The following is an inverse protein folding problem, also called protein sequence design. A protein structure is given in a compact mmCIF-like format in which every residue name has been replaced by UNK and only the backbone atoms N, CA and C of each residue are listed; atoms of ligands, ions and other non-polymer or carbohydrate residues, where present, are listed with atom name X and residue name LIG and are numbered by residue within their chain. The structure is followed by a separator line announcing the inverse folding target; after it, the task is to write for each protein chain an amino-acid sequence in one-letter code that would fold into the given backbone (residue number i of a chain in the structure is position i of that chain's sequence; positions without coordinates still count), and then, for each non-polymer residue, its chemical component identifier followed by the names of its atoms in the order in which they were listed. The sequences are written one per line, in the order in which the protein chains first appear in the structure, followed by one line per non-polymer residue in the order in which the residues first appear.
data_IF_470841858413
#
_entry.id   IF_470841858413
#
_cell.length_a   1.000
_cell.length_b   1.000
_cell.length_c   1.000
_cell.angle_alpha   90.00
_cell.angle_beta   90.00
_cell.angle_gamma   90.00
#
_symmetry.space_group_name_H-M   'P 1'
#
loop_
_entity.id
_entity.type
_entity.pdbx_description
1 polymer ?
#
# COMPACT_ATOMS: atom_id res chain seq x y z
N UNK A 1 -36.07 41.45 53.14
CA UNK A 1 -35.13 40.92 53.15
C UNK A 1 -35.55 39.61 52.15
N UNK A 2 -35.49 40.00 50.54
CA UNK A 2 -35.45 39.03 48.86
C UNK A 2 -34.29 38.06 49.12
N UNK A 3 -33.98 37.48 49.11
CA UNK A 3 -33.22 36.32 48.43
C UNK A 3 -33.44 35.96 47.14
N UNK A 4 -32.74 36.97 46.44
CA UNK A 4 -32.65 36.21 44.77
C UNK A 4 -31.64 34.98 44.54
N UNK A 5 -32.31 33.60 44.37
CA UNK A 5 -31.31 32.48 43.51
C UNK A 5 -31.26 32.57 42.24
N UNK A 6 -29.89 32.89 41.78
CA UNK A 6 -29.80 32.82 40.10
C UNK A 6 -29.04 31.53 40.34
N UNK A 7 -30.04 30.76 39.61
CA UNK A 7 -29.43 29.66 38.82
C UNK A 7 -29.09 29.65 37.46
N UNK A 8 -27.55 29.27 37.93
CA UNK A 8 -26.58 29.36 36.53
C UNK A 8 -26.75 27.93 35.77
N UNK A 9 -27.50 28.15 34.31
CA UNK A 9 -27.63 27.34 33.70
C UNK A 9 -26.23 26.99 33.28
N UNK A 10 -25.89 25.55 33.83
CA UNK A 10 -24.37 25.57 32.62
C UNK A 10 -24.76 24.89 31.56
N UNK A 11 -25.00 25.42 30.61
CA UNK A 11 -24.82 24.85 28.88
C UNK A 11 -23.69 23.91 28.80
N UNK A 12 -23.83 22.84 28.77
CA UNK A 12 -23.03 21.42 28.31
C UNK A 12 -23.24 22.08 26.93
N UNK A 13 -21.63 22.55 26.43
CA UNK A 13 -21.72 22.29 24.78
C UNK A 13 -20.64 21.44 24.25
N UNK A 14 -21.93 20.23 24.46
CA UNK A 14 -21.39 18.53 23.75
C UNK A 14 -20.40 19.01 22.07
N UNK A 15 -19.55 19.11 22.19
CA UNK A 15 -18.46 19.19 21.17
C UNK A 15 -18.38 17.91 20.57
N UNK A 16 -18.78 18.03 19.45
CA UNK A 16 -18.96 16.50 18.35
C UNK A 16 -17.63 16.98 17.61
N UNK A 17 -16.40 15.65 18.61
CA UNK A 17 -15.44 15.57 17.99
C UNK A 17 -15.89 14.56 16.53
N UNK A 18 -15.52 14.62 15.72
CA UNK A 18 -15.45 13.90 14.53
C UNK A 18 -14.78 12.48 14.93
N UNK A 19 -14.95 11.54 15.28
CA UNK A 19 -13.94 9.94 15.53
C UNK A 19 -13.13 10.29 14.34
N UNK A 20 -12.40 10.14 14.90
CA UNK A 20 -10.91 9.54 13.50
C UNK A 20 -11.26 8.06 13.41
N UNK A 21 -12.28 7.79 12.39
CA UNK A 21 -12.13 6.40 11.73
C UNK A 21 -11.17 5.80 11.57
N UNK A 22 -11.05 5.03 12.57
CA UNK A 22 -9.27 4.06 12.66
C UNK A 22 -9.62 3.39 11.30
N UNK A 23 -8.52 3.51 10.26
CA UNK A 23 -8.64 2.77 8.84
C UNK A 23 -8.56 1.41 8.64
N UNK A 24 -9.58 0.79 8.42
CA UNK A 24 -9.49 -0.73 8.35
C UNK A 24 -8.61 -1.29 8.00
N UNK A 25 -8.18 -2.27 8.66
CA UNK A 25 -6.92 -2.88 7.72
C UNK A 25 -7.86 -3.81 6.83
N UNK A 26 -7.34 -3.90 5.71
CA UNK A 26 -7.77 -4.62 4.27
C UNK A 26 -7.40 -6.50 4.28
N UNK A 27 -8.52 -6.69 4.24
CA UNK A 27 -7.55 -8.64 4.16
C UNK A 27 -9.08 -8.89 2.55
N UNK A 28 -8.18 -10.18 2.77
CA UNK A 28 -8.90 -11.05 1.27
C UNK A 28 -10.35 -11.22 1.34
N UNK A 29 -10.71 -10.21 0.36
CA UNK A 29 -12.48 -10.42 -0.49
C UNK A 29 -13.06 -8.77 -0.43
N UNK A 30 -12.04 -7.45 0.72
CA UNK A 30 -12.22 -6.56 0.48
C UNK A 30 -11.68 -5.99 -1.14
N UNK A 31 -12.05 -4.78 -1.17
CA UNK A 31 -12.41 -4.08 -2.66
C UNK A 31 -10.97 -3.13 -2.26
N UNK A 32 -10.03 -3.12 -3.02
CA UNK A 32 -8.90 -1.70 -2.92
C UNK A 32 -9.74 -0.44 -2.56
N UNK A 33 -9.02 0.34 -1.88
CA UNK A 33 -9.84 1.78 -1.99
C UNK A 33 -9.14 2.64 -3.80
N UNK A 34 -9.56 3.58 -4.50
CA UNK A 34 -9.16 3.81 -5.49
C UNK A 34 -7.80 4.86 -5.23
N UNK A 35 -6.88 5.09 -5.83
CA UNK A 35 -5.94 5.83 -5.37
C UNK A 35 -5.05 6.04 -6.61
N UNK A 36 -4.33 7.60 -6.93
CA UNK A 36 -3.65 7.77 -7.90
C UNK A 36 -2.06 8.05 -7.44
N UNK A 37 -1.36 7.82 -7.82
CA UNK A 37 0.68 8.34 -7.66
C UNK A 37 1.15 8.44 -8.60
N UNK A 38 2.38 9.04 -8.38
CA UNK A 38 3.27 9.43 -9.27
C UNK A 38 4.40 8.13 -9.15
N UNK A 39 4.57 7.54 -10.53
CA UNK A 39 5.70 6.86 -10.60
C UNK A 39 7.10 7.37 -10.61
N UNK A 40 7.97 6.56 -10.77
CA UNK A 40 9.34 6.78 -11.13
C UNK A 40 10.13 7.58 -12.15
N UNK A 41 8.83 7.40 -12.77
CA UNK A 41 9.25 8.53 -13.86
C UNK A 41 8.21 9.88 -14.19
N UNK A 42 7.59 9.75 -13.16
CA UNK A 42 6.33 11.47 -12.94
C UNK A 42 5.06 10.98 -13.47
N UNK A 43 5.02 9.85 -14.18
CA UNK A 43 3.85 9.38 -14.77
C UNK A 43 2.95 9.21 -13.48
N UNK A 44 1.08 9.60 -13.76
CA UNK A 44 0.40 9.45 -12.87
C UNK A 44 -0.02 7.29 -13.37
N UNK A 45 0.27 6.79 -12.00
CA UNK A 45 -0.38 5.97 -11.92
C UNK A 45 -2.03 6.11 -11.27
N UNK A 46 -3.27 5.47 -11.75
CA UNK A 46 -4.03 4.99 -10.96
C UNK A 46 -4.77 3.73 -11.05
N UNK A 47 -4.79 3.66 -9.97
CA UNK A 47 -5.61 2.23 -9.51
C UNK A 47 -6.48 1.28 -10.43
N UNK A 48 -7.64 2.40 -10.71
CA UNK A 48 -8.75 1.89 -11.27
C UNK A 48 -8.36 1.70 -13.18
N UNK A 49 -7.66 1.99 -12.90
CA UNK A 49 -7.13 2.11 -14.61
C UNK A 49 -6.75 0.72 -15.24
N UNK A 50 -6.67 0.19 -13.88
CA UNK A 50 -6.30 -1.34 -14.25
C UNK A 50 -7.59 -2.49 -13.82
N UNK A 51 -8.25 -1.80 -13.78
CA UNK A 51 -9.80 -2.63 -13.29
C UNK A 51 -10.19 -3.23 -14.45
N UNK A 52 -10.51 -4.75 -14.65
CA UNK A 52 -10.96 -5.68 -15.81
C UNK A 52 -10.47 -6.12 -17.08
N UNK A 53 -8.51 -5.52 -16.69
CA UNK A 53 -7.53 -5.90 -17.05
C UNK A 53 -6.24 -6.32 -16.69
N UNK A 54 -5.77 -5.80 -15.64
CA UNK A 54 -4.69 -6.24 -15.16
C UNK A 54 -4.95 -6.91 -13.69
N UNK A 55 -4.19 -8.09 -13.06
CA UNK A 55 -3.83 -8.34 -11.68
C UNK A 55 -3.00 -7.36 -11.35
N UNK A 56 -3.05 -6.77 -9.96
CA UNK A 56 -2.26 -5.79 -9.71
C UNK A 56 -1.46 -6.53 -8.50
N UNK A 57 -0.17 -5.99 -8.89
CA UNK A 57 0.81 -6.34 -6.96
C UNK A 57 1.34 -5.99 -6.64
N UNK A 58 0.69 -5.28 -5.39
CA UNK A 58 1.35 -3.83 -5.10
C UNK A 58 1.51 -4.26 -3.26
N UNK A 59 2.94 -3.81 -3.36
CA UNK A 59 3.50 -4.29 -2.01
C UNK A 59 4.25 -2.85 -1.50
N UNK A 60 3.83 -2.66 -0.12
CA UNK A 60 4.18 -1.61 0.60
C UNK A 60 5.58 -2.25 1.74
N UNK A 61 6.77 -0.91 1.14
CA UNK A 61 7.89 -1.48 2.06
C UNK A 61 8.62 -0.41 2.59
N UNK A 62 9.31 -0.45 3.18
CA UNK A 62 9.74 0.80 4.50
C UNK A 62 10.65 2.06 3.83
N UNK A 63 11.12 1.22 2.96
CA UNK A 63 12.43 2.35 2.74
C UNK A 63 13.68 1.95 0.94
N UNK A 64 13.43 2.80 0.05
CA UNK A 64 14.28 2.60 -0.73
C UNK A 64 16.02 2.15 -0.20
N UNK A 65 16.92 1.56 -0.87
CA UNK A 65 17.95 0.95 -0.66
C UNK A 65 18.20 0.52 0.83
N UNK A 66 17.59 -0.04 1.48
CA UNK A 66 17.51 -0.65 2.64
C UNK A 66 18.43 -2.40 2.43
N UNK A 67 18.49 -3.12 3.25
CA UNK A 67 19.14 -4.68 2.54
C UNK A 67 17.69 -5.13 2.39
N UNK A 68 16.53 -5.53 3.17
CA UNK A 68 15.77 -6.13 3.11
C UNK A 68 14.81 -5.98 1.93
N UNK A 69 14.48 -4.55 1.69
CA UNK A 69 13.81 -3.84 0.91
C UNK A 69 14.17 -3.69 -0.89
N UNK A 70 15.84 -4.06 -0.46
CA UNK A 70 16.25 -4.15 -1.92
C UNK A 70 16.41 -5.57 -2.14
N UNK A 71 16.54 -6.43 -1.14
CA UNK A 71 16.45 -8.25 -1.49
C UNK A 71 15.14 -8.18 -1.72
N UNK A 72 14.06 -7.78 -1.84
CA UNK A 72 12.30 -8.06 -1.86
C UNK A 72 12.46 -7.07 -3.36
N UNK A 73 12.77 -6.46 -3.80
CA UNK A 73 12.52 -5.70 -5.00
C UNK A 73 13.92 -6.42 -6.12
N UNK A 74 14.60 -6.83 -5.73
CA UNK A 74 15.44 -7.81 -6.96
C UNK A 74 14.63 -8.98 -7.13
N UNK A 75 14.20 -9.82 -5.73
CA UNK A 75 13.45 -11.17 -6.48
C UNK A 75 12.29 -10.89 -7.14
N UNK A 76 11.71 -9.85 -7.01
CA UNK A 76 10.69 -9.26 -7.60
C UNK A 76 11.16 -9.66 -9.05
N UNK A 77 11.99 -8.30 -9.56
CA UNK A 77 12.84 -8.17 -10.51
C UNK A 77 13.32 -9.63 -11.43
N UNK A 78 14.04 -10.26 -10.41
CA UNK A 78 14.29 -11.62 -11.11
C UNK A 78 13.31 -12.47 -11.92
N UNK A 79 12.36 -12.73 -10.71
CA UNK A 79 11.15 -13.33 -11.37
C UNK A 79 9.93 -12.40 -12.13
N UNK A 80 10.33 -11.15 -12.61
CA UNK A 80 9.38 -10.59 -13.44
C UNK A 80 8.24 -10.98 -14.56
N UNK A 81 9.33 -11.37 -14.95
CA UNK A 81 8.44 -11.85 -16.61
C UNK A 81 7.41 -13.12 -16.43
N UNK A 82 7.37 -13.78 -15.37
CA UNK A 82 6.22 -14.56 -14.93
C UNK A 82 5.05 -14.10 -14.39
N UNK A 83 5.46 -12.99 -13.45
CA UNK A 83 3.97 -11.72 -13.10
C UNK A 83 3.43 -11.33 -14.77
N UNK A 84 4.57 -10.94 -15.44
CA UNK A 84 4.00 -10.33 -17.14
C UNK A 84 3.11 -11.17 -17.84
N UNK A 85 3.78 -12.46 -17.66
CA UNK A 85 3.20 -13.45 -18.63
C UNK A 85 2.14 -13.87 -18.31
N UNK A 86 1.40 -13.71 -16.69
CA UNK A 86 0.12 -13.88 -15.88
C UNK A 86 -0.44 -12.94 -15.86
N UNK A 87 -0.77 -11.61 -16.87
CA UNK A 87 -1.57 -10.15 -16.96
C UNK A 87 -1.03 -9.18 -15.58
N UNK A 88 -0.24 -9.86 -14.87
CA UNK A 88 -0.23 -8.83 -13.10
C UNK A 88 0.61 -7.86 -13.66
N UNK A 89 0.61 -6.88 -12.93
CA UNK A 89 1.91 -5.57 -12.76
C UNK A 89 1.88 -5.28 -11.48
N UNK A 90 3.26 -5.33 -11.48
CA UNK A 90 4.14 -5.33 -9.86
C UNK A 90 4.41 -3.83 -9.89
N UNK A 91 3.56 -3.18 -8.41
CA UNK A 91 3.90 -1.87 -8.28
C UNK A 91 4.42 -1.54 -6.25
N UNK A 92 5.65 -1.55 -6.18
CA UNK A 92 6.15 -1.13 -5.00
C UNK A 92 5.53 0.28 -4.11
N UNK A 93 5.51 0.25 -3.14
CA UNK A 93 4.70 1.73 -2.99
C UNK A 93 5.61 2.46 -1.55
N UNK A 94 6.37 3.32 -1.54
CA UNK A 94 6.97 3.64 0.18
C UNK A 94 6.65 5.63 -0.08
N UNK A 95 6.42 6.12 0.68
CA UNK A 95 6.85 7.60 1.08
C UNK A 95 7.92 8.38 -0.04
N UNK A 96 8.84 7.77 -0.20
CA UNK A 96 10.44 8.42 -1.20
C UNK A 96 9.52 9.20 -2.34
N UNK A 97 10.45 10.30 -2.83
CA UNK A 97 10.27 10.80 -3.80
C UNK A 97 10.49 10.43 -4.81
N UNK A 98 9.73 10.73 -6.19
CA UNK A 98 10.17 10.06 -7.45
C UNK A 98 11.42 10.29 -7.84
N UNK A 99 11.94 10.99 -7.95
CA UNK A 99 13.77 10.77 -7.74
C UNK A 99 14.46 9.91 -7.35
N UNK A 100 14.17 9.66 -5.70
CA UNK A 100 14.75 8.63 -5.21
C UNK A 100 14.46 7.52 -5.70
N UNK A 101 13.07 7.32 -6.32
CA UNK A 101 12.53 5.89 -6.78
C UNK A 101 13.24 5.53 -8.00
N UNK A 102 13.17 6.67 -8.69
CA UNK A 102 14.14 6.45 -9.76
C UNK A 102 15.74 6.38 -9.76
N UNK A 103 16.20 6.72 -8.80
CA UNK A 103 17.47 6.13 -8.31
C UNK A 103 17.71 5.06 -8.34
N UNK A 104 16.28 4.27 -7.32
CA UNK A 104 16.18 2.99 -6.95
C UNK A 104 16.14 1.86 -8.22
N UNK A 105 15.87 2.38 -8.82
CA UNK A 105 15.51 1.79 -10.36
C UNK A 105 16.43 1.50 -11.07
N UNK A 106 16.99 2.37 -11.39
CA UNK A 106 18.38 2.52 -12.39
C UNK A 106 19.33 1.50 -11.27
N UNK A 107 19.51 1.90 -10.32
CA UNK A 107 20.97 0.92 -9.46
C UNK A 107 20.69 -0.49 -9.64
N UNK A 108 19.12 -0.79 -9.43
CA UNK A 108 19.11 -1.68 -9.03
C UNK A 108 18.37 -3.22 -10.34
N UNK A 109 18.17 -1.80 -12.07
CA UNK A 109 17.70 -2.76 -12.94
C UNK A 109 16.24 -2.77 -12.72
N UNK A 110 15.45 -2.60 -11.79
CA UNK A 110 13.68 -2.54 -11.61
C UNK A 110 13.06 -2.32 -12.94
N UNK A 111 12.21 -3.72 -13.33
CA UNK A 111 11.51 -3.56 -14.58
C UNK A 111 10.13 -2.87 -14.04
N UNK A 112 9.45 -2.70 -12.96
CA UNK A 112 8.34 -2.66 -12.76
C UNK A 112 8.06 -1.37 -11.66
N UNK A 113 7.10 -0.74 -11.24
CA UNK A 113 6.63 0.60 -11.08
C UNK A 113 6.97 0.25 -9.36
N UNK A 114 7.22 1.76 -9.22
CA UNK A 114 7.52 2.22 -7.94
C UNK A 114 6.85 3.78 -7.61
N UNK A 115 5.94 3.83 -7.03
CA UNK A 115 4.91 4.69 -6.34
C UNK A 115 5.04 5.86 -5.32
N UNK A 116 5.35 6.61 -5.82
CA UNK A 116 5.64 7.96 -4.44
C UNK A 116 4.51 7.93 -3.86
N UNK A 117 4.38 7.55 -2.24
CA UNK A 117 2.94 8.12 -1.30
C UNK A 117 3.57 9.08 -0.45
N UNK A 118 4.18 10.05 -0.29
CA UNK A 118 4.21 11.13 0.69
C UNK A 118 3.10 11.27 1.75
N UNK A 119 4.02 11.08 2.68
CA UNK A 119 3.14 10.84 3.83
C UNK A 119 2.29 9.57 4.15
N UNK A 120 2.34 8.66 3.81
CA UNK A 120 2.01 7.04 3.85
C UNK A 120 0.11 7.54 3.59
N UNK A 121 -0.65 7.98 2.88
CA UNK A 121 -1.78 8.04 2.08
C UNK A 121 -2.36 6.80 1.95
N UNK A 122 -1.55 6.51 0.88
CA UNK A 122 -2.35 4.89 0.62
C UNK A 122 -1.60 3.86 1.32
N UNK A 123 -0.69 3.74 1.96
CA UNK A 123 -0.83 2.70 2.72
C UNK A 123 -1.87 2.95 3.93
N UNK A 124 -2.25 4.11 4.55
CA UNK A 124 -2.94 3.94 5.14
C UNK A 124 -4.42 3.55 4.84
N UNK A 125 -4.99 4.23 3.70
CA UNK A 125 -5.95 3.57 3.20
C UNK A 125 -5.96 2.13 3.24
N UNK A 126 -5.20 1.56 3.26
CA UNK A 126 -4.59 -0.35 2.99
C UNK A 126 -4.99 -0.56 4.34
N UNK A 127 -4.75 0.21 5.60
CA UNK A 127 -4.41 -0.01 7.29
C UNK A 127 -3.46 -0.99 7.29
N UNK A 128 -2.27 -0.96 6.40
CA UNK A 128 -0.87 -1.07 6.50
C UNK A 128 -0.02 -0.61 7.74
N UNK A 129 0.28 -1.36 8.96
CA UNK A 129 0.69 -1.16 10.23
C UNK A 129 2.27 -0.64 10.14
N UNK A 130 2.66 0.65 10.62
CA UNK A 130 3.89 0.55 10.95
C UNK A 130 4.41 -0.47 12.63
N UNK A 131 5.72 -0.82 12.16
CA UNK A 131 6.33 -1.62 13.19
C UNK A 131 8.22 -0.66 13.16
N UNK A 132 8.03 -0.47 14.58
CA UNK A 132 9.19 -0.63 14.77
C UNK A 132 9.85 1.33 14.36
N UNK A 133 8.69 2.21 14.38
CA UNK A 133 8.65 3.25 13.99
C UNK A 133 9.05 3.41 12.09
N UNK A 134 8.91 2.61 11.48
CA UNK A 134 9.53 2.16 10.25
C UNK A 134 7.66 2.00 9.47
N UNK A 135 7.85 2.49 8.35
CA UNK A 135 6.68 2.00 7.11
C UNK A 135 6.51 0.67 7.63
N UNK A 136 5.21 -0.22 7.36
CA UNK A 136 5.17 -1.75 7.14
C UNK A 136 5.88 -2.05 6.32
N UNK A 137 5.50 -3.49 5.64
CA UNK A 137 5.83 -4.34 4.53
C UNK A 137 4.56 -5.17 4.43
N UNK A 138 3.87 -5.00 3.45
CA UNK A 138 2.95 -6.07 3.41
C UNK A 138 2.79 -5.76 2.02
N UNK A 139 2.27 -7.37 0.99
CA UNK A 139 2.26 -7.66 -0.41
C UNK A 139 0.59 -7.80 -0.26
N UNK A 140 -0.23 -7.53 -1.61
CA UNK A 140 -0.99 -7.67 -1.90
C UNK A 140 -0.84 -7.61 -2.81
N UNK A 141 -2.27 -9.27 -3.50
CA UNK A 141 -2.37 -9.74 -4.70
C UNK A 141 -3.84 -8.87 -4.92
N UNK A 142 -4.07 -8.16 -5.76
CA UNK A 142 -5.45 -8.20 -5.80
C UNK A 142 -5.80 -8.31 -8.10
N UNK A 143 -7.38 -9.09 -7.66
CA UNK A 143 -7.55 -9.45 -8.86
C UNK A 143 -8.50 -8.40 -9.91
N UNK A 144 -8.84 -8.92 -11.32
CA UNK A 144 -9.26 -7.70 -12.00
C UNK A 144 -10.47 -7.03 -11.98
N UNK A 145 -11.08 -7.62 -10.64
CA UNK A 145 -12.46 -6.81 -10.17
C UNK A 145 -11.60 -5.89 -9.04
N UNK A 146 -10.40 -6.10 -8.52
CA UNK A 146 -10.48 -4.89 -7.77
C UNK A 146 -10.34 -5.49 -6.29
N UNK A 147 -10.59 -6.65 -6.05
CA UNK A 147 -10.73 -7.64 -4.92
C UNK A 147 -9.44 -8.22 -4.71
N UNK A 148 -8.72 -8.11 -3.22
CA UNK A 148 -7.93 -8.28 -2.49
C UNK A 148 -7.93 -9.72 -2.55
N UNK A 149 -7.09 -10.90 -3.24
CA UNK A 149 -7.06 -12.48 -3.36
C UNK A 149 -5.98 -13.00 -2.32
N UNK A 150 -4.82 -12.14 -2.31
CA UNK A 150 -4.01 -12.67 -1.48
C UNK A 150 -3.49 -11.61 -0.69
N UNK A 151 -3.32 -11.50 0.41
CA UNK A 151 -2.59 -10.68 1.62
C UNK A 151 -1.14 -11.28 2.13
N UNK A 152 0.14 -10.71 2.50
CA UNK A 152 1.43 -11.22 3.48
C UNK A 152 2.19 -10.21 4.01
N UNK A 153 2.04 -10.84 5.53
CA UNK A 153 2.44 -9.19 6.23
C UNK A 153 3.72 -9.93 6.71
N UNK A 154 5.03 -9.16 6.41
CA UNK A 154 6.62 -9.85 7.11
C UNK A 154 7.50 -8.90 7.22
N UNK A 155 7.83 -8.21 7.97
CA UNK A 155 8.79 -7.26 7.94
C UNK A 155 9.84 -7.49 7.74
N UNK A 156 10.57 -8.63 8.10
CA UNK A 156 11.85 -9.75 7.82
C UNK A 156 12.30 -9.84 6.59
N UNK A 157 10.65 -10.95 6.30
CA UNK A 157 10.86 -11.68 4.99
C UNK A 157 11.04 -11.52 3.44
N UNK A 158 11.85 -9.96 3.23
CA UNK A 158 11.20 -9.44 1.77
C UNK A 158 11.72 -10.44 0.70
N UNK A 159 12.10 -11.60 0.45
CA UNK A 159 12.12 -12.43 -0.57
C UNK A 159 10.89 -13.21 -0.61
N UNK A 160 10.08 -13.56 0.36
CA UNK A 160 8.99 -14.80 0.63
C UNK A 160 7.63 -13.92 0.03
N UNK A 161 7.87 -12.53 0.35
CA UNK A 161 6.70 -11.01 -0.55
C UNK A 161 6.35 -11.63 -1.85
N UNK A 162 7.85 -11.73 -2.59
CA UNK A 162 7.23 -12.22 -4.05
C UNK A 162 7.25 -13.72 -4.27
N UNK A 163 7.49 -14.52 -3.35
CA UNK A 163 7.58 -16.30 -3.77
C UNK A 163 5.84 -16.28 -3.37
N UNK A 164 5.27 -15.80 -2.70
CA UNK A 164 4.25 -16.22 -1.77
C UNK A 164 2.84 -15.24 -3.36
N UNK A 165 3.35 -14.01 -3.12
CA UNK A 165 2.38 -13.61 -4.46
C UNK A 165 2.57 -14.35 -5.78
N UNK A 166 3.80 -14.80 -6.13
CA UNK A 166 3.55 -15.70 -7.28
C UNK A 166 2.83 -16.90 -7.61
N UNK A 167 3.01 -17.63 -6.49
CA UNK A 167 2.54 -19.12 -6.06
C UNK A 167 0.95 -18.56 -6.26
N UNK A 168 0.24 -17.52 -5.73
CA UNK A 168 -1.30 -17.22 -5.49
C UNK A 168 -1.29 -16.87 -7.29
N UNK A 169 -0.79 -16.11 -8.03
CA UNK A 169 -1.01 -15.89 -9.93
C UNK A 169 -0.83 -17.03 -10.56
N UNK A 170 0.14 -17.94 -10.21
CA UNK A 170 0.25 -19.17 -10.85
C UNK A 170 -1.30 -19.64 -10.87
N UNK A 171 -1.72 -19.60 -9.88
CA UNK A 171 -3.08 -20.68 -9.29
C UNK A 171 -4.21 -20.21 -10.13
N UNK A 172 -4.25 -18.72 -10.75
CA UNK A 172 -5.83 -17.78 -11.06
C UNK A 172 -5.51 -17.94 -12.09
N UNK A 173 -3.69 -18.32 -13.20
CA UNK A 173 -3.84 -18.75 -14.60
C UNK A 173 -3.93 -19.89 -15.13
N UNK A 174 -4.70 -20.89 -14.23
CA UNK A 174 -4.76 -21.68 -14.43
C UNK A 174 -6.66 -22.56 -14.61
#
# INVERSE_FOLDING_TARGET
MNRIFIFILFFFSFAFYPGYAQEKHLDVGDTIPSFSLKDQDGNSFNSTGYKNKNILVIYFYPKDESAVCTKEACSFRDNYTEFTKAGAIVAGINQASVETHKKFQQHHNLPFLLLSDPGNRVLKKFGVKNKFFLTGRETFVVDKTGKIVFRFDSFTKGKEHQEEALKVIKKMSQ
#
